data_IF_376902874002
#
_entry.id   IF_376902874002
#
_cell.length_a   1.000
_cell.length_b   1.000
_cell.length_c   1.000
_cell.angle_alpha   90.00
_cell.angle_beta   90.00
_cell.angle_gamma   90.00
#
_symmetry.space_group_name_H-M   'P 1'
#
loop_
_entity.id
_entity.type
_entity.pdbx_description
1 polymer ?
#
# COMPACT_ATOMS: atom_id res chain seq x y z
N UNK A 1 34.96 14.20 26.06
CA UNK A 1 36.27 13.98 25.11
C UNK A 1 35.75 12.52 24.15
N UNK A 2 34.71 12.66 23.32
CA UNK A 2 34.43 11.72 22.42
C UNK A 2 35.54 11.88 21.35
N UNK A 3 36.20 10.87 21.00
CA UNK A 3 37.56 10.68 19.76
C UNK A 3 36.34 10.95 18.50
N UNK A 4 36.62 11.97 17.87
CA UNK A 4 36.41 11.67 16.32
C UNK A 4 37.45 10.67 15.71
N UNK A 5 37.29 9.69 15.20
CA UNK A 5 37.94 8.86 14.40
C UNK A 5 38.83 9.61 13.34
N UNK A 6 39.62 9.53 12.87
CA UNK A 6 39.77 10.23 12.02
C UNK A 6 39.56 9.56 10.48
N UNK A 7 38.72 10.00 10.24
CA UNK A 7 38.15 9.44 8.45
C UNK A 7 39.31 9.09 7.67
N UNK A 8 39.75 8.51 6.81
CA UNK A 8 40.74 8.15 5.95
C UNK A 8 40.71 9.08 4.61
N UNK A 9 41.28 9.91 4.35
CA UNK A 9 40.82 10.50 3.01
C UNK A 9 41.07 9.63 1.63
N UNK A 10 41.28 8.50 1.73
CA UNK A 10 40.81 7.34 1.09
C UNK A 10 39.89 6.55 1.07
N UNK A 11 38.65 7.48 1.73
CA UNK A 11 37.26 6.79 1.74
C UNK A 11 36.31 8.22 1.48
N UNK A 12 37.00 8.63 0.39
CA UNK A 12 36.10 10.10 -0.06
C UNK A 12 35.26 8.66 -1.00
N UNK A 13 33.78 8.40 -0.95
CA UNK A 13 32.76 8.02 -1.71
C UNK A 13 32.43 9.08 -2.48
N UNK A 14 33.04 8.95 -3.75
CA UNK A 14 32.98 9.88 -4.68
C UNK A 14 30.88 9.77 -5.16
N UNK A 15 30.69 10.75 -4.80
CA UNK A 15 28.90 10.81 -5.61
C UNK A 15 28.73 10.62 -6.47
N UNK A 16 28.06 9.92 -6.80
CA UNK A 16 27.49 9.59 -7.95
C UNK A 16 27.49 10.73 -8.87
N UNK A 17 27.71 11.62 -10.08
CA UNK A 17 27.77 12.65 -10.76
C UNK A 17 26.10 12.96 -10.65
N UNK A 18 25.04 11.70 -10.62
CA UNK A 18 23.39 11.76 -11.06
C UNK A 18 22.60 12.73 -9.46
N UNK A 19 23.62 12.72 -8.56
CA UNK A 19 23.26 13.35 -7.62
C UNK A 19 23.87 14.69 -7.20
N UNK A 20 24.82 14.89 -8.33
CA UNK A 20 25.37 16.27 -7.69
C UNK A 20 24.38 17.79 -8.38
N UNK A 21 24.40 18.42 -7.29
CA UNK A 21 23.57 19.55 -7.30
C UNK A 21 24.25 21.10 -7.20
N UNK A 22 24.50 21.62 -8.62
CA UNK A 22 25.37 22.41 -9.27
C UNK A 22 25.79 23.97 -8.41
N UNK A 23 24.28 24.15 -7.63
CA UNK A 23 24.10 25.28 -6.91
C UNK A 23 23.48 24.80 -5.44
N UNK A 24 23.94 25.22 -4.53
CA UNK A 24 23.29 24.96 -2.97
C UNK A 24 23.07 26.13 -2.24
N UNK A 25 23.37 27.46 -2.90
CA UNK A 25 23.43 28.97 -1.97
C UNK A 25 21.90 29.48 -1.12
N UNK A 26 20.81 28.63 -2.08
CA UNK A 26 19.53 28.95 -1.74
C UNK A 26 18.83 28.04 -1.03
N UNK A 27 19.86 26.93 -0.40
CA UNK A 27 19.12 25.47 -0.32
C UNK A 27 19.29 26.01 1.01
N UNK A 28 18.19 26.19 1.76
CA UNK A 28 17.61 25.71 3.77
C UNK A 28 17.64 24.32 4.36
N UNK A 29 18.99 23.83 5.22
CA UNK A 29 19.35 22.76 5.56
C UNK A 29 18.56 23.14 6.86
N UNK A 30 18.40 21.81 7.37
CA UNK A 30 17.94 20.03 6.38
C UNK A 30 17.17 20.19 5.54
N UNK A 31 16.99 19.47 4.30
CA UNK A 31 16.41 19.59 3.16
C UNK A 31 16.79 18.29 2.45
N UNK A 32 16.04 17.97 2.29
CA UNK A 32 15.16 16.45 1.33
C UNK A 32 15.77 16.79 0.06
N UNK A 33 16.54 16.74 -1.32
CA UNK A 33 16.30 16.94 -2.28
C UNK A 33 16.01 15.60 -3.21
N UNK A 34 15.29 16.13 -4.19
CA UNK A 34 14.19 14.63 -5.33
C UNK A 34 14.80 14.94 -6.51
N UNK A 35 15.97 13.85 -6.82
CA UNK A 35 15.98 13.71 -8.62
C UNK A 35 15.32 13.81 -9.31
N UNK A 36 14.34 14.56 -9.46
CA UNK A 36 13.31 14.39 -10.86
C UNK A 36 13.54 13.21 -11.85
N UNK A 37 14.60 13.07 -12.99
CA UNK A 37 15.00 12.27 -13.81
C UNK A 37 15.02 11.09 -13.29
N UNK A 38 15.71 10.62 -11.67
CA UNK A 38 15.32 9.11 -11.15
C UNK A 38 14.59 8.41 -10.59
N UNK A 39 13.28 9.90 -10.43
CA UNK A 39 11.73 9.52 -10.06
C UNK A 39 11.18 8.72 -10.82
N UNK A 40 11.05 9.61 -12.16
CA UNK A 40 10.73 9.50 -13.32
C UNK A 40 10.90 8.33 -13.77
N UNK A 41 12.47 7.89 -13.48
CA UNK A 41 13.25 6.27 -14.42
C UNK A 41 12.57 5.51 -13.47
N UNK A 42 12.37 5.43 -11.91
CA UNK A 42 11.71 4.17 -11.18
C UNK A 42 10.35 4.19 -11.77
N UNK A 43 9.25 5.57 -11.63
CA UNK A 43 8.16 5.36 -11.87
C UNK A 43 7.81 4.15 -13.26
N UNK A 44 8.59 4.86 -14.37
CA UNK A 44 7.80 4.06 -15.47
C UNK A 44 8.82 2.49 -15.34
N UNK A 45 10.24 2.48 -14.69
CA UNK A 45 10.29 0.95 -13.74
C UNK A 45 9.29 -0.15 -13.51
N UNK A 46 8.64 0.61 -12.16
CA UNK A 46 7.45 -0.51 -11.70
C UNK A 46 6.70 -0.82 -12.95
N UNK A 47 6.29 0.49 -13.73
CA UNK A 47 4.89 0.08 -14.74
C UNK A 47 5.24 -1.12 -15.39
N UNK A 48 6.52 -1.07 -15.65
CA UNK A 48 6.94 -1.98 -16.66
C UNK A 48 7.05 -3.29 -16.30
N UNK A 49 7.41 -3.59 -14.65
CA UNK A 49 7.58 -4.74 -13.36
C UNK A 49 6.17 -5.22 -13.47
N UNK A 50 5.25 -4.47 -13.23
CA UNK A 50 3.51 -4.94 -13.14
C UNK A 50 2.75 -5.22 -14.54
N UNK A 51 3.53 -5.14 -15.97
CA UNK A 51 2.89 -5.22 -17.09
C UNK A 51 1.79 -4.48 -17.48
N UNK A 52 2.17 -3.00 -16.98
CA UNK A 52 1.33 -1.98 -16.93
C UNK A 52 0.86 -1.24 -15.81
N UNK A 53 -0.29 0.10 -15.96
CA UNK A 53 -0.17 0.87 -14.27
C UNK A 53 -1.27 0.41 -14.20
N UNK A 54 -2.47 -0.22 -14.40
CA UNK A 54 -3.52 -0.84 -14.04
C UNK A 54 -3.79 -1.72 -12.59
N UNK A 55 -2.60 -2.57 -12.67
CA UNK A 55 -1.99 -3.61 -11.67
C UNK A 55 -1.27 -2.80 -10.12
N UNK A 56 -0.99 -1.56 -10.57
CA UNK A 56 -0.43 -0.71 -9.48
C UNK A 56 -1.07 -0.22 -8.74
N UNK A 57 -0.92 0.17 -6.88
CA UNK A 57 -1.35 1.08 -6.33
C UNK A 57 -0.53 1.43 -5.37
N UNK A 58 0.49 1.88 -5.86
CA UNK A 58 1.68 2.40 -5.12
C UNK A 58 1.16 2.59 -3.54
N UNK A 59 2.23 2.98 -2.43
CA UNK A 59 2.09 3.53 -1.18
C UNK A 59 2.56 4.81 -1.05
N UNK A 60 2.09 6.03 -0.85
CA UNK A 60 2.46 7.49 -1.06
C UNK A 60 3.09 7.85 0.48
N UNK A 61 2.98 6.92 1.58
CA UNK A 61 3.83 7.26 2.61
C UNK A 61 5.36 7.33 2.52
N UNK A 62 5.83 7.02 1.10
CA UNK A 62 6.95 7.26 0.61
C UNK A 62 7.64 8.44 0.94
N UNK A 63 6.58 9.01 0.34
CA UNK A 63 7.22 10.90 -0.68
C UNK A 63 6.03 12.00 0.21
N UNK A 64 5.13 11.49 0.16
CA UNK A 64 3.66 11.58 1.01
C UNK A 64 3.57 13.62 -0.03
N UNK A 65 3.74 13.60 -1.08
CA UNK A 65 3.91 14.76 -2.11
C UNK A 65 3.01 14.33 -3.45
N UNK A 66 2.09 15.13 -2.98
CA UNK A 66 1.33 15.63 -4.31
C UNK A 66 1.53 15.32 -5.80
N UNK A 67 3.08 16.39 -5.95
CA UNK A 67 3.71 16.30 -7.00
C UNK A 67 4.19 14.86 -7.93
N UNK A 68 4.57 14.14 -6.86
CA UNK A 68 5.17 12.92 -6.99
C UNK A 68 3.46 12.10 -7.31
N UNK A 69 2.58 11.76 -7.18
CA UNK A 69 1.15 11.72 -7.29
C UNK A 69 0.48 12.10 -8.76
N UNK A 70 0.77 13.52 -8.75
CA UNK A 70 0.79 13.80 -10.55
C UNK A 70 1.68 13.15 -11.19
N UNK A 71 2.74 12.83 -11.19
CA UNK A 71 3.44 12.31 -12.02
C UNK A 71 3.41 10.54 -12.31
N UNK A 72 2.61 10.29 -10.95
CA UNK A 72 2.05 8.89 -11.00
C UNK A 72 0.57 9.04 -12.04
N UNK A 73 -0.35 9.81 -12.07
CA UNK A 73 -1.85 9.69 -12.51
C UNK A 73 -1.43 9.80 -14.42
N UNK A 74 -0.01 10.73 -14.30
CA UNK A 74 0.19 10.90 -15.80
C UNK A 74 0.65 9.59 -16.46
N UNK A 75 0.81 8.50 -15.81
CA UNK A 75 1.79 7.39 -16.18
C UNK A 75 0.35 6.64 -15.96
N UNK A 76 -0.67 6.86 -15.61
CA UNK A 76 -2.24 5.94 -15.59
C UNK A 76 -2.19 4.60 -14.36
N UNK A 77 -1.71 5.36 -13.76
CA UNK A 77 -1.44 5.01 -12.04
C UNK A 77 -2.67 5.34 -11.33
N UNK A 78 -3.43 5.10 -11.43
CA UNK A 78 -5.04 6.16 -10.83
C UNK A 78 -5.30 5.65 -9.43
N UNK A 79 -5.00 3.91 -8.87
CA UNK A 79 -5.54 3.74 -7.56
C UNK A 79 -3.90 4.10 -6.95
N UNK A 80 -3.98 4.27 -5.38
CA UNK A 80 -3.21 4.35 -4.38
C UNK A 80 -3.43 4.13 -2.76
N UNK A 81 -2.73 3.50 -2.29
CA UNK A 81 -2.93 3.36 -1.01
C UNK A 81 -1.96 3.95 -0.19
N UNK A 82 -2.34 4.44 1.43
CA UNK A 82 -2.27 5.06 2.02
C UNK A 82 -2.02 4.95 3.53
N UNK A 83 -1.12 5.43 4.63
CA UNK A 83 -1.06 4.91 5.92
C UNK A 83 -1.97 6.11 6.85
N UNK A 84 -2.68 6.95 6.02
CA UNK A 84 -3.05 8.08 7.64
C UNK A 84 -4.26 8.57 6.83
N UNK A 85 -5.26 9.16 7.56
CA UNK A 85 -6.24 10.00 6.73
C UNK A 85 -6.35 11.14 5.93
N UNK A 86 -4.66 11.89 6.41
CA UNK A 86 -3.94 13.21 5.89
C UNK A 86 -3.67 12.83 4.34
N UNK A 87 -2.95 11.35 4.36
CA UNK A 87 -2.29 10.99 3.31
C UNK A 87 -3.46 10.64 2.30
N UNK A 88 -4.92 10.34 2.50
CA UNK A 88 -5.97 10.00 1.97
C UNK A 88 -6.21 10.95 1.10
N UNK A 89 -6.45 12.27 2.48
CA UNK A 89 -6.91 13.60 2.10
C UNK A 89 -6.19 14.16 0.88
N UNK A 90 -4.73 14.21 0.78
CA UNK A 90 -3.76 14.82 0.10
C UNK A 90 -4.39 14.03 -1.75
N UNK A 91 -4.08 12.35 -1.42
CA UNK A 91 -4.76 11.74 -2.33
C UNK A 91 -5.70 12.34 -3.09
N UNK A 92 -6.98 12.49 -3.05
CA UNK A 92 -8.18 12.67 -3.21
C UNK A 92 -7.76 14.22 -3.87
N UNK A 93 -7.14 15.30 -3.20
CA UNK A 93 -7.20 16.81 -3.44
C UNK A 93 -5.94 16.85 -4.62
N UNK A 94 -5.17 15.69 -5.17
CA UNK A 94 -4.27 15.53 -6.16
C UNK A 94 -5.17 14.66 -7.75
N UNK A 95 -6.51 14.38 -7.42
CA UNK A 95 -6.84 13.89 -8.20
C UNK A 95 -6.95 12.54 -8.27
N UNK A 96 -6.33 11.78 -7.21
CA UNK A 96 -7.07 10.03 -7.08
C UNK A 96 -8.44 9.88 -6.93
N UNK A 97 -9.38 8.99 -7.75
CA UNK A 97 -10.82 8.21 -6.82
C UNK A 97 -10.55 7.01 -6.92
N UNK A 98 -9.59 6.39 -5.97
CA UNK A 98 -9.55 4.95 -5.81
C UNK A 98 -8.44 4.80 -4.59
N UNK A 99 -8.53 5.03 -3.46
CA UNK A 99 -7.82 5.18 -2.19
C UNK A 99 -8.14 4.38 -1.33
N UNK A 100 -7.14 3.54 -0.74
CA UNK A 100 -6.81 2.22 0.11
C UNK A 100 -5.90 3.25 1.08
N UNK A 101 -6.60 3.47 2.40
CA UNK A 101 -6.38 3.20 3.37
C UNK A 101 -5.79 2.02 4.54
N UNK A 102 -4.73 1.51 4.51
CA UNK A 102 -4.72 0.27 4.57
C UNK A 102 -3.78 0.58 6.33
N UNK A 103 -5.23 0.63 6.76
CA UNK A 103 -5.27 0.73 8.08
C UNK A 103 -6.31 0.34 9.07
N UNK A 104 -6.61 -0.54 10.07
CA UNK A 104 -7.94 -1.00 10.87
C UNK A 104 -7.89 0.63 11.35
N UNK A 105 -9.97 0.84 11.37
CA UNK A 105 -10.28 2.25 11.64
C UNK A 105 -10.79 1.97 12.95
N UNK A 106 -10.52 2.87 13.38
CA UNK A 106 -10.52 2.55 15.14
C UNK A 106 -10.68 3.99 15.92
N UNK A 107 -11.89 4.01 17.43
CA UNK A 107 -11.65 5.06 18.05
C UNK A 107 -12.45 6.56 17.20
N UNK A 108 -11.57 7.89 17.06
CA UNK A 108 -12.01 8.83 16.86
C UNK A 108 -11.55 8.98 15.39
N UNK A 109 -10.94 7.97 14.47
CA UNK A 109 -10.99 7.82 13.02
C UNK A 109 -12.06 7.28 12.61
N UNK A 110 -13.08 6.83 12.94
CA UNK A 110 -14.31 6.15 12.04
C UNK A 110 -15.44 7.55 12.05
N UNK A 111 -15.47 8.56 12.63
CA UNK A 111 -16.50 9.95 12.52
C UNK A 111 -14.91 10.75 11.12
N UNK A 112 -13.59 10.80 11.46
CA UNK A 112 -13.41 11.31 10.06
C UNK A 112 -13.20 10.37 8.96
N UNK A 113 -13.43 8.65 8.75
CA UNK A 113 -13.72 8.47 7.53
C UNK A 113 -14.83 8.43 6.90
N UNK A 114 -16.44 8.85 7.14
CA UNK A 114 -17.01 9.32 7.31
C UNK A 114 -17.10 10.42 6.63
N UNK A 115 -16.35 11.67 7.41
CA UNK A 115 -16.15 13.01 7.06
C UNK A 115 -15.53 12.96 5.94
N UNK A 116 -14.56 12.01 5.48
CA UNK A 116 -13.69 12.06 4.41
C UNK A 116 -14.60 11.65 2.89
N UNK A 117 -15.58 10.73 3.54
CA UNK A 117 -16.45 9.77 2.71
C UNK A 117 -17.80 10.70 1.70
N UNK A 118 -18.01 11.71 2.80
CA UNK A 118 -18.90 13.03 2.22
C UNK A 118 -18.49 14.26 1.89
N UNK A 119 -16.71 14.47 2.51
CA UNK A 119 -16.17 15.36 2.14
C UNK A 119 -15.68 14.99 0.41
N UNK A 120 -15.74 13.98 -0.02
CA UNK A 120 -15.05 13.54 -1.26
C UNK A 120 -16.03 12.40 -2.21
N UNK A 121 -17.35 12.60 -2.00
CA UNK A 121 -18.37 11.67 -2.96
C UNK A 121 -17.84 10.67 -4.17
N UNK A 122 -16.77 11.61 -4.62
CA UNK A 122 -16.26 10.74 -6.03
C UNK A 122 -15.10 9.76 -5.95
N UNK A 123 -15.00 9.79 -4.54
CA UNK A 123 -13.62 9.17 -4.14
C UNK A 123 -14.01 7.80 -3.50
N UNK A 124 -13.48 6.29 -4.07
CA UNK A 124 -13.63 4.99 -3.18
C UNK A 124 -12.82 5.28 -2.54
N UNK A 125 -12.86 4.93 -1.10
CA UNK A 125 -11.59 4.77 0.14
C UNK A 125 -12.51 3.51 0.46
N UNK A 126 -11.45 2.53 0.64
CA UNK A 126 -11.33 1.27 0.96
C UNK A 126 -10.11 1.40 2.57
N UNK A 127 -10.56 0.65 3.52
CA UNK A 127 -9.90 -0.06 4.84
C UNK A 127 -9.41 -1.37 4.72
N UNK A 128 -8.77 -1.52 5.66
CA UNK A 128 -8.42 -2.93 5.85
C UNK A 128 -9.69 -3.19 7.37
N UNK A 129 -9.67 -4.50 7.54
CA UNK A 129 -10.00 -4.72 9.12
C UNK A 129 -9.54 -5.88 9.17
N UNK A 130 -9.14 -6.50 10.81
CA UNK A 130 -8.48 -8.02 11.08
C UNK A 130 -9.34 -8.48 12.28
N UNK A 131 -10.39 -7.43 12.71
CA UNK A 131 -10.78 -7.77 14.05
C UNK A 131 -12.18 -7.52 13.96
N UNK A 132 -13.40 -7.89 14.81
CA UNK A 132 -14.59 -7.61 14.25
C UNK A 132 -15.66 -6.54 15.07
N UNK A 133 -14.24 -5.47 15.73
CA UNK A 133 -15.09 -4.66 16.74
C UNK A 133 -15.22 -3.18 15.85
N UNK A 134 -14.01 -3.32 14.99
CA UNK A 134 -14.03 -2.20 14.09
C UNK A 134 -15.14 -2.10 12.72
N UNK A 135 -15.27 -3.60 12.71
CA UNK A 135 -16.34 -3.67 10.99
C UNK A 135 -17.53 -3.32 11.54
N UNK A 136 -17.69 -3.62 12.96
CA UNK A 136 -19.59 -3.22 13.36
C UNK A 136 -19.58 -1.64 13.25
N UNK A 137 -18.42 -0.98 14.53
CA UNK A 137 -17.95 0.38 14.42
C UNK A 137 -18.71 1.27 13.42
N UNK A 138 -17.51 1.14 12.89
CA UNK A 138 -17.41 1.75 11.34
C UNK A 138 -18.92 1.41 10.31
N UNK A 139 -19.29 0.38 10.26
CA UNK A 139 -20.47 -0.37 9.82
C UNK A 139 -21.90 0.72 10.04
N UNK A 140 -21.77 1.03 11.26
CA UNK A 140 -22.48 1.59 12.01
C UNK A 140 -22.84 2.95 12.15
N UNK A 141 -21.82 3.75 11.85
CA UNK A 141 -21.50 5.30 11.60
C UNK A 141 -21.44 5.17 9.85
N UNK A 142 -21.19 4.84 8.84
CA UNK A 142 -20.81 4.84 7.63
C UNK A 142 -22.80 4.87 7.30
N UNK A 143 -23.18 3.74 7.78
CA UNK A 143 -24.66 3.39 7.43
C UNK A 143 -25.57 4.43 7.83
N UNK A 144 -25.30 5.24 9.38
CA UNK A 144 -25.86 6.17 10.01
C UNK A 144 -26.38 7.60 9.00
N UNK A 145 -24.56 7.72 8.44
CA UNK A 145 -24.61 8.80 7.35
C UNK A 145 -24.81 8.75 6.04
N UNK A 146 -25.45 7.58 5.73
CA UNK A 146 -25.67 7.17 4.28
C UNK A 146 -24.44 7.41 3.22
N UNK A 147 -23.52 7.12 3.99
CA UNK A 147 -21.97 6.38 3.11
C UNK A 147 -21.97 5.13 3.00
N UNK A 148 -20.78 4.64 1.82
CA UNK A 148 -20.33 3.07 1.95
C UNK A 148 -18.69 3.43 1.95
N UNK A 149 -18.05 2.45 2.83
CA UNK A 149 -17.02 2.50 2.99
C UNK A 149 -16.59 0.96 2.36
N UNK A 150 -15.77 0.43 1.19
CA UNK A 150 -14.70 -0.26 1.25
C UNK A 150 -14.08 -1.13 2.18
N UNK A 151 -14.36 -2.25 2.43
CA UNK A 151 -13.71 -3.06 3.39
C UNK A 151 -12.74 -4.65 2.95
N UNK A 152 -11.51 -4.53 3.19
CA UNK A 152 -10.41 -5.75 2.31
C UNK A 152 -10.06 -6.34 4.37
N UNK A 153 -10.41 -7.52 3.90
CA UNK A 153 -9.40 -8.34 4.77
C UNK A 153 -7.88 -8.54 5.60
N UNK A 154 -7.44 -8.00 6.44
CA UNK A 154 -6.29 -7.86 6.69
C UNK A 154 -5.61 -9.51 6.84
N UNK A 155 -5.03 -9.65 5.83
CA UNK A 155 -4.33 -11.30 5.79
C UNK A 155 -2.86 -10.95 6.41
N UNK A 156 -2.65 -11.53 7.84
CA UNK A 156 -1.30 -12.18 8.46
C UNK A 156 -0.75 -13.10 7.18
N UNK A 157 0.31 -13.22 6.88
CA UNK A 157 0.90 -14.34 6.16
C UNK A 157 2.88 -14.64 6.83
N UNK A 158 2.85 -14.18 8.25
CA UNK A 158 3.50 -14.03 8.82
C UNK A 158 4.70 -13.50 9.41
N UNK A 159 3.90 -11.76 9.03
CA UNK A 159 4.78 -10.99 9.43
C UNK A 159 4.26 -10.92 11.12
N UNK A 160 3.07 -10.85 11.40
CA UNK A 160 2.47 -11.03 12.84
C UNK A 160 2.62 -9.15 13.11
N UNK A 161 2.40 -8.61 12.73
CA UNK A 161 1.81 -6.95 12.73
C UNK A 161 0.75 -6.75 12.99
N UNK A 162 -0.17 -6.75 11.87
CA UNK A 162 -1.77 -6.35 11.72
C UNK A 162 -2.02 -7.78 11.03
N UNK A 163 -3.42 -7.72 10.56
CA UNK A 163 -3.78 -8.88 10.06
C UNK A 163 -4.58 -9.89 10.93
N UNK A 164 -5.18 -10.74 10.20
CA UNK A 164 -5.86 -12.49 11.24
C UNK A 164 -5.19 -13.39 9.86
N UNK A 165 -4.73 -14.71 10.31
CA UNK A 165 -4.24 -15.63 9.54
C UNK A 165 -5.50 -16.35 9.14
N UNK A 166 -5.37 -16.80 7.34
CA UNK A 166 -6.37 -17.61 6.85
C UNK A 166 -7.24 -18.58 8.01
N UNK A 167 -8.02 -18.95 7.88
CA UNK A 167 -8.98 -19.91 8.50
C UNK A 167 -10.24 -19.57 9.55
N UNK A 168 -10.97 -20.23 10.21
CA UNK A 168 -12.52 -20.36 10.57
C UNK A 168 -12.38 -18.79 10.92
N UNK A 169 -11.39 -18.06 11.51
CA UNK A 169 -11.85 -17.19 12.21
C UNK A 169 -11.93 -15.85 10.87
N UNK A 170 -10.80 -15.93 10.08
CA UNK A 170 -10.96 -15.18 9.13
C UNK A 170 -12.23 -15.08 8.11
N UNK A 171 -12.52 -16.30 7.93
CA UNK A 171 -13.78 -16.53 7.36
C UNK A 171 -14.82 -15.98 8.04
N UNK A 172 -15.35 -15.82 9.82
CA UNK A 172 -16.43 -15.50 10.05
C UNK A 172 -16.21 -14.04 10.10
N UNK A 173 -14.92 -13.61 10.39
CA UNK A 173 -14.81 -12.05 9.96
C UNK A 173 -15.05 -11.40 8.78
N UNK A 174 -14.99 -12.17 7.68
CA UNK A 174 -15.08 -11.86 6.33
C UNK A 174 -16.48 -11.94 6.12
N UNK A 175 -16.96 -12.70 6.49
CA UNK A 175 -18.89 -13.14 6.97
C UNK A 175 -19.29 -11.93 7.15
N UNK A 176 -18.68 -11.48 8.55
CA UNK A 176 -19.29 -10.04 9.02
C UNK A 176 -19.40 -9.07 8.10
N UNK A 177 -18.26 -8.92 7.33
CA UNK A 177 -17.91 -7.64 6.94
C UNK A 177 -19.03 -7.64 5.25
N UNK A 178 -19.33 -9.21 4.75
CA UNK A 178 -20.32 -8.95 4.21
C UNK A 178 -21.82 -8.57 4.30
N UNK A 179 -21.99 -8.92 6.13
CA UNK A 179 -23.28 -8.62 6.36
C UNK A 179 -23.58 -7.31 6.69
N UNK A 180 -22.54 -6.49 6.95
CA UNK A 180 -23.01 -5.03 8.33
C UNK A 180 -23.24 -3.99 6.98
N UNK A 181 -24.10 -3.31 7.04
CA UNK A 181 -24.49 -2.36 6.32
C UNK A 181 -23.83 -0.83 6.64
N UNK A 182 -23.71 -0.30 5.58
CA UNK A 182 -22.25 0.77 5.31
C UNK A 182 -21.12 0.48 5.36
N UNK A 183 -20.81 -1.19 4.65
CA UNK A 183 -19.25 -1.41 4.33
C UNK A 183 -19.68 -2.51 3.12
N UNK A 184 -18.59 -2.46 2.40
CA UNK A 184 -18.61 -3.32 1.26
C UNK A 184 -17.56 -4.16 1.32
N UNK A 185 -17.42 -5.46 0.89
CA UNK A 185 -16.32 -6.31 0.72
C UNK A 185 -16.10 -6.10 -0.64
N UNK A 186 -14.38 -5.80 -0.22
CA UNK A 186 -13.46 -5.69 -1.16
C UNK A 186 -12.95 -6.73 -1.56
N UNK A 187 -12.21 -7.86 -0.47
CA UNK A 187 -11.75 -8.50 -1.33
C UNK A 187 -10.96 -8.38 0.11
N UNK A 188 -8.98 -9.08 -0.49
CA UNK A 188 -7.65 -9.09 0.75
C UNK A 188 -6.66 -8.09 0.54
N UNK A 189 -6.49 -7.66 1.64
CA UNK A 189 -4.70 -6.79 1.39
C UNK A 189 -3.86 -8.16 2.31
N UNK A 190 -3.03 -8.36 1.69
CA UNK A 190 -2.02 -9.31 1.62
C UNK A 190 -0.73 -8.51 1.46
N UNK A 191 0.04 -8.51 3.02
CA UNK A 191 0.99 -7.70 2.87
C UNK A 191 2.68 -8.28 3.75
N UNK A 192 3.37 -7.89 2.87
CA UNK A 192 4.44 -9.87 3.14
C UNK A 192 5.70 -8.75 3.39
N UNK A 193 5.73 -7.44 4.13
CA UNK A 193 7.00 -6.70 4.25
C UNK A 193 8.42 -7.48 5.29
N UNK A 194 8.14 -8.81 5.46
CA UNK A 194 8.92 -9.73 6.06
C UNK A 194 9.73 -10.97 5.35
N UNK A 195 9.49 -10.39 4.06
CA UNK A 195 9.99 -11.09 3.21
C UNK A 195 11.12 -10.16 2.34
N UNK A 196 11.98 -10.16 2.43
CA UNK A 196 13.10 -9.83 2.60
C UNK A 196 14.48 -10.39 1.97
N UNK A 197 14.61 -11.94 1.42
CA UNK A 197 15.69 -12.60 1.85
C UNK A 197 16.60 -12.26 0.28
N UNK A 198 17.69 -12.09 0.45
CA UNK A 198 18.57 -11.66 -0.47
C UNK A 198 18.51 -12.36 -1.86
N UNK A 199 18.34 -13.51 -1.81
CA UNK A 199 18.30 -14.33 -2.97
C UNK A 199 17.02 -14.33 -2.96
N UNK A 200 16.78 -14.10 -4.62
CA UNK A 200 15.37 -13.61 -5.59
C UNK A 200 14.63 -15.03 -5.67
N UNK A 201 15.26 -16.54 -5.66
CA UNK A 201 14.82 -17.31 -5.69
C UNK A 201 14.10 -18.17 -4.25
N UNK A 202 14.74 -17.88 -3.27
CA UNK A 202 14.40 -18.02 -2.35
C UNK A 202 13.01 -17.44 -1.48
N UNK A 203 13.28 -16.00 -1.69
CA UNK A 203 12.03 -14.97 -1.89
C UNK A 203 10.87 -15.49 -2.45
N UNK A 204 11.15 -15.98 -3.80
CA UNK A 204 9.81 -16.61 -4.69
C UNK A 204 9.36 -17.53 -3.89
N UNK A 205 10.12 -18.59 -3.52
CA UNK A 205 9.33 -19.72 -2.61
C UNK A 205 8.63 -19.35 -1.54
N UNK A 206 9.19 -18.11 -0.67
CA UNK A 206 8.64 -18.16 0.52
C UNK A 206 7.08 -17.34 0.37
N UNK A 207 7.56 -16.52 -0.85
CA UNK A 207 6.12 -15.44 -0.73
C UNK A 207 4.88 -16.69 -1.57
N UNK A 208 5.41 -17.26 -2.45
CA UNK A 208 4.35 -17.86 -3.07
C UNK A 208 4.25 -19.18 -2.58
N UNK A 209 4.79 -20.21 -1.04
CA UNK A 209 3.85 -20.23 -0.26
C UNK A 209 2.93 -20.35 0.50
N UNK A 210 3.01 -18.71 0.93
CA UNK A 210 1.73 -18.30 1.65
C UNK A 210 1.07 -17.83 0.93
N UNK A 211 1.40 -17.24 0.01
CA UNK A 211 -0.17 -17.13 -1.07
C UNK A 211 -0.61 -17.91 -1.60
N UNK A 212 0.00 -19.02 -1.72
CA UNK A 212 -1.16 -20.21 -2.32
C UNK A 212 -1.84 -20.32 -1.15
N UNK A 213 -1.96 -20.81 0.14
CA UNK A 213 -2.95 -20.40 1.55
C UNK A 213 -3.78 -19.43 0.98
N UNK A 214 -3.17 -18.28 0.57
CA UNK A 214 -4.58 -17.03 0.75
C UNK A 214 -5.60 -17.39 -0.70
N UNK A 215 -5.19 -17.74 -1.98
CA UNK A 215 -5.43 -17.88 -2.85
C UNK A 215 -7.05 -19.22 -2.28
N UNK A 216 -6.14 -20.33 -1.96
CA UNK A 216 -6.98 -21.65 -1.55
C UNK A 216 -8.49 -21.04 -0.54
N UNK A 217 -8.12 -20.02 0.37
CA UNK A 217 -8.69 -19.33 0.95
C UNK A 217 -9.66 -18.54 0.65
N UNK A 218 -9.08 -17.66 -0.66
CA UNK A 218 -10.04 -16.85 -1.33
C UNK A 218 -11.42 -17.68 -2.02
N UNK A 219 -10.74 -18.72 -2.30
CA UNK A 219 -11.44 -19.44 -3.43
C UNK A 219 -12.53 -20.41 -2.53
N UNK A 220 -12.22 -21.12 -1.11
CA UNK A 220 -13.09 -21.29 -0.33
C UNK A 220 -14.35 -20.14 -0.23
N UNK A 221 -13.93 -19.29 0.34
CA UNK A 221 -15.05 -18.02 0.34
C UNK A 221 -15.48 -17.51 -1.04
N UNK A 222 -15.47 -18.06 -1.94
CA UNK A 222 -15.83 -17.52 -3.19
C UNK A 222 -16.87 -18.75 -3.68
N UNK A 223 -16.28 -19.95 -3.06
CA UNK A 223 -17.43 -21.25 -3.50
C UNK A 223 -18.63 -21.25 -2.45
N UNK A 224 -18.58 -20.66 -1.63
CA UNK A 224 -19.65 -20.62 -0.59
C UNK A 224 -20.70 -19.12 -0.88
N UNK A 225 -20.02 -18.47 -2.07
CA UNK A 225 -20.83 -17.16 -2.88
C UNK A 225 -20.56 -16.15 -1.70
N UNK A 226 -19.50 -15.90 -1.04
CA UNK A 226 -18.97 -14.53 -0.48
C UNK A 226 -18.24 -13.80 -1.51
N UNK A 227 -18.53 -12.45 -1.94
CA UNK A 227 -17.49 -12.11 -2.95
C UNK A 227 -16.08 -11.31 -2.49
N UNK A 228 -15.42 -12.04 -3.27
CA UNK A 228 -13.74 -11.42 -2.96
C UNK A 228 -12.95 -10.67 -4.97
N UNK A 229 -13.02 -9.28 -4.71
CA UNK A 229 -13.52 -8.84 -5.55
C UNK A 229 -11.78 -8.41 -6.28
N UNK A 230 -10.85 -8.39 -5.36
CA UNK A 230 -9.41 -8.36 -5.45
C UNK A 230 -8.98 -8.52 -4.16
N UNK A 231 -7.10 -8.36 -4.44
CA UNK A 231 -6.30 -9.04 -3.74
C UNK A 231 -4.91 -7.67 -4.10
N UNK A 232 -4.99 -6.80 -2.36
CA UNK A 232 -3.66 -6.17 -2.86
C UNK A 232 -2.52 -6.59 -1.95
N UNK A 233 -1.70 -6.65 -2.91
CA UNK A 233 -0.24 -7.48 -2.54
C UNK A 233 0.44 -6.98 -2.45
N UNK A 234 1.47 -7.26 -1.85
CA UNK A 234 3.22 -7.29 -1.40
C UNK A 234 3.43 -5.74 -1.39
N UNK A 235 4.78 -5.36 -0.99
CA UNK A 235 5.43 -4.80 -0.98
C UNK A 235 6.67 -4.17 -1.76
N UNK A 236 7.60 -3.60 -1.95
CA UNK A 236 8.86 -3.17 -2.38
C UNK A 236 9.27 -4.58 -3.17
N UNK A 237 9.78 -5.79 -2.41
CA UNK A 237 10.40 -6.61 -2.09
C UNK A 237 9.65 -7.70 -3.07
N UNK A 238 8.46 -7.65 -2.97
CA UNK A 238 8.02 -8.93 -3.44
C UNK A 238 6.74 -8.94 -4.51
N UNK A 239 6.93 -7.11 -4.62
CA UNK A 239 5.71 -6.98 -5.93
C UNK A 239 5.78 -7.72 -7.26
N UNK A 240 7.58 -7.82 -7.62
CA UNK A 240 7.71 -8.15 -8.70
C UNK A 240 7.40 -9.81 -8.99
N UNK A 241 7.30 -10.68 -7.64
CA UNK A 241 6.74 -12.13 -7.83
C UNK A 241 5.59 -12.44 -7.85
N UNK A 242 4.74 -11.19 -7.35
CA UNK A 242 3.45 -10.94 -7.71
C UNK A 242 3.39 -10.79 -8.99
N UNK A 243 3.72 -10.09 -9.95
CA UNK A 243 3.54 -9.48 -11.46
C UNK A 243 4.30 -10.54 -12.19
N UNK A 244 4.38 -11.99 -12.03
CA UNK A 244 4.65 -12.84 -12.73
C UNK A 244 3.38 -13.55 -12.79
N UNK A 245 2.39 -13.44 -12.21
CA UNK A 245 1.30 -14.17 -11.72
C UNK A 245 0.22 -13.39 -12.86
N UNK A 246 -0.20 -14.37 -13.49
CA UNK A 246 -1.56 -14.38 -14.41
C UNK A 246 -2.75 -14.02 -13.92
N UNK A 247 -2.92 -13.18 -12.96
CA UNK A 247 -4.15 -13.32 -12.13
C UNK A 247 -4.33 -11.68 -12.08
N UNK A 248 -5.70 -10.81 -13.24
CA UNK A 248 -5.96 -9.34 -13.37
C UNK A 248 -6.86 -8.80 -11.69
N UNK A 249 -6.62 -10.18 -10.67
CA UNK A 249 -7.63 -9.31 -9.65
C UNK A 249 -6.76 -8.75 -8.52
N UNK A 250 -5.22 -9.21 -8.99
CA UNK A 250 -3.83 -8.47 -8.40
C UNK A 250 -4.07 -6.91 -8.62
N UNK A 251 -3.29 -6.30 -7.33
CA UNK A 251 -3.08 -5.04 -7.12
C UNK A 251 -1.52 -4.78 -6.59
N UNK A 252 -0.65 -4.37 -6.66
CA UNK A 252 0.42 -4.06 -6.26
C UNK A 252 0.93 -3.16 -5.20
N UNK A 253 1.08 -2.98 -4.37
CA UNK A 253 1.82 -1.87 -3.47
C UNK A 253 2.84 -1.63 -2.84
N UNK A 254 3.89 -1.70 -4.26
CA UNK A 254 4.95 -0.90 -3.68
C UNK A 254 5.45 0.47 -3.98
N UNK A 255 6.04 0.56 -2.20
CA UNK A 255 6.31 2.41 -1.61
C UNK A 255 7.39 2.64 -2.27
N UNK A 256 8.71 2.26 -1.40
CA UNK A 256 9.83 2.62 -1.47
C UNK A 256 10.65 3.06 -2.73
N UNK A 257 10.32 2.04 -3.28
CA UNK A 257 11.04 1.98 -5.43
C UNK A 257 10.78 3.04 -5.79
N UNK A 258 10.42 4.09 -5.71
CA UNK A 258 10.38 5.28 -6.14
C UNK A 258 11.17 6.11 -6.39
N UNK A 259 12.36 5.77 -4.98
CA UNK A 259 13.33 6.29 -4.24
C UNK A 259 14.49 5.67 -4.51
N UNK A 260 14.04 4.09 -4.29
CA UNK A 260 15.49 3.14 -4.76
C UNK A 260 16.37 3.24 -3.25
N UNK A 261 15.24 2.66 -2.47
CA UNK A 261 15.95 2.39 -1.02
C UNK A 261 16.78 1.52 -0.78
N UNK A 262 18.11 2.22 -0.48
CA UNK A 262 19.04 0.76 -0.30
C UNK A 262 18.93 -0.37 0.68
N UNK A 263 17.85 -0.21 1.77
CA UNK A 263 17.58 -1.30 2.20
C UNK A 263 16.52 -2.46 1.70
N UNK A 264 16.83 -2.28 0.81
CA UNK A 264 15.57 -3.17 -0.55
C UNK A 264 16.30 -4.10 -1.62
#
# INVERSE_FOLDING_TARGET
>A
LVRLASISLDEVVLMDPRYYVADTSEIITPALLIFREQLEANLHHIVRIAGGPVRLRPHCKTHEMSQVVALQLQLGISKHKCATLAEAEMLAEAGVRDVFLAYNIVGPNIRRVVAFCQRFPDVRLAVTADHPGPVTALGQAASAAGVTVEMLLDIDTGQHRTGITVGPAARTLYEQICQTPGVRPAGFHVYDGHQHQTSRDERRVAVLAEFQKVLAFRDELVAAGLPVSKLVCGGTASFPLYAELAAPTLAFSPGTCIFNDAGY
#
